data_IF_878929075539
#
_entry.id   IF_878929075539
#
_cell.length_a   1.000
_cell.length_b   1.000
_cell.length_c   1.000
_cell.angle_alpha   90.00
_cell.angle_beta   90.00
_cell.angle_gamma   90.00
#
_symmetry.space_group_name_H-M   'P 1'
#
loop_
_entity.id
_entity.type
_entity.pdbx_description
1 polymer ?
#
# COMPACT_ATOMS: atom_id res chain seq x y z
N UNK A 1 8.03 -4.86 20.28
CA UNK A 1 9.13 -4.50 19.25
C UNK A 1 8.85 -3.24 18.06
N UNK A 2 9.79 -2.54 17.76
CA UNK A 2 9.58 -1.88 16.99
C UNK A 2 10.47 -1.63 15.76
N UNK A 3 10.04 -1.97 14.42
CA UNK A 3 11.10 -2.16 13.64
C UNK A 3 11.10 -0.87 12.79
N UNK A 4 12.05 -0.29 13.13
CA UNK A 4 12.31 1.12 12.21
C UNK A 4 13.43 0.99 10.97
N UNK A 5 12.62 0.88 9.84
CA UNK A 5 12.96 1.06 8.63
C UNK A 5 12.89 1.93 8.13
N UNK A 6 13.78 2.91 7.49
CA UNK A 6 13.54 4.09 6.53
C UNK A 6 12.68 3.67 5.26
N UNK A 7 12.06 3.42 5.27
CA UNK A 7 11.07 2.50 3.81
C UNK A 7 11.17 3.86 2.87
N UNK A 8 11.86 4.07 2.20
CA UNK A 8 11.86 5.08 1.18
C UNK A 8 12.49 4.53 -0.16
N UNK A 9 11.53 4.84 -1.42
CA UNK A 9 11.95 4.30 -2.80
C UNK A 9 11.83 5.72 -3.61
N UNK A 10 13.27 5.84 -4.54
CA UNK A 10 12.77 6.60 -5.81
C UNK A 10 12.69 5.76 -6.83
N UNK A 11 11.53 6.39 -8.01
CA UNK A 11 11.36 5.67 -9.24
C UNK A 11 11.29 7.03 -10.29
N UNK A 12 11.48 6.76 -11.36
CA UNK A 12 11.76 7.47 -12.85
C UNK A 12 10.51 7.94 -12.82
N UNK A 13 9.44 6.69 -12.89
CA UNK A 13 8.28 7.06 -13.41
C UNK A 13 7.64 8.34 -12.62
N UNK A 14 6.53 8.70 -13.24
CA UNK A 14 6.01 10.24 -12.68
C UNK A 14 5.06 9.78 -11.75
N UNK A 15 4.60 11.05 -10.54
CA UNK A 15 3.74 10.76 -9.56
C UNK A 15 2.14 9.60 -10.06
N UNK A 16 1.93 10.46 -11.22
CA UNK A 16 0.38 10.03 -11.82
C UNK A 16 0.44 8.27 -11.80
N UNK A 17 1.71 7.98 -12.40
CA UNK A 17 1.89 6.71 -12.61
C UNK A 17 1.90 5.58 -11.04
N UNK A 18 2.71 6.03 -10.50
CA UNK A 18 3.09 5.53 -9.04
C UNK A 18 1.72 5.15 -8.32
N UNK A 19 0.82 6.19 -8.54
CA UNK A 19 -0.57 6.47 -7.57
C UNK A 19 -1.51 5.54 -8.11
N UNK A 20 -1.32 5.56 -9.47
CA UNK A 20 -2.32 4.37 -10.34
C UNK A 20 -1.85 3.39 -9.94
N UNK A 21 -0.73 2.75 -9.60
CA UNK A 21 -0.34 1.38 -9.56
C UNK A 21 -0.48 1.25 -7.87
N UNK A 22 -0.45 2.22 -6.63
CA UNK A 22 -0.91 1.96 -5.41
C UNK A 22 -1.90 1.56 -5.35
N UNK A 23 -2.95 2.69 -5.98
CA UNK A 23 -4.31 3.22 -5.72
C UNK A 23 -5.25 1.77 -6.68
N UNK A 24 -4.59 1.06 -7.33
CA UNK A 24 -5.45 -0.14 -8.09
C UNK A 24 -5.53 -1.07 -6.91
N UNK A 25 -6.53 -1.40 -5.97
CA UNK A 25 -6.37 -2.41 -5.61
C UNK A 25 -6.30 -4.02 -5.94
N UNK A 26 -7.17 -3.94 -6.95
CA UNK A 26 -7.13 -5.51 -7.50
C UNK A 26 -5.69 -5.79 -7.86
N UNK A 27 -4.72 -5.04 -8.23
CA UNK A 27 -3.71 -5.03 -9.14
C UNK A 27 -2.45 -5.33 -7.58
N UNK A 28 -3.08 -5.41 -6.92
CA UNK A 28 -1.65 -4.96 -5.38
C UNK A 28 -0.62 -6.25 -5.49
N UNK A 29 -1.20 -7.47 -5.67
CA UNK A 29 -0.58 -8.74 -5.96
C UNK A 29 0.35 -8.65 -6.97
N UNK A 30 0.50 -7.56 -8.06
CA UNK A 30 1.58 -7.48 -8.67
C UNK A 30 2.74 -7.15 -8.90
N UNK A 31 3.08 -6.17 -7.16
CA UNK A 31 3.99 -5.98 -7.07
C UNK A 31 4.43 -5.64 -5.23
N UNK A 32 3.35 -6.35 -4.84
CA UNK A 32 3.69 -6.91 -3.02
C UNK A 32 3.32 -8.43 -3.43
N UNK A 33 4.52 -9.05 -2.34
CA UNK A 33 4.40 -10.88 -2.41
C UNK A 33 3.15 -11.30 -1.57
N UNK A 34 2.11 -11.15 -2.37
CA UNK A 34 1.17 -11.40 -2.06
C UNK A 34 -0.36 -11.44 -2.96
N UNK A 35 -1.62 -12.23 -2.76
CA UNK A 35 -2.52 -12.34 -3.71
C UNK A 35 -3.48 -11.55 -3.60
N UNK A 36 -4.38 -11.02 -4.59
CA UNK A 36 -5.63 -10.03 -4.27
C UNK A 36 -6.40 -11.07 -4.36
N UNK A 37 -7.30 -10.84 -2.87
CA UNK A 37 -8.73 -11.74 -2.60
C UNK A 37 -9.75 -10.86 -2.86
N UNK A 38 -10.35 -9.60 -2.57
CA UNK A 38 -10.90 -8.72 -2.30
C UNK A 38 -10.91 -7.16 -2.07
N UNK A 39 -11.86 -6.56 -2.39
CA UNK A 39 -11.83 -5.08 -1.97
C UNK A 39 -13.03 -5.04 -1.89
N UNK A 40 -13.34 -3.93 -0.78
CA UNK A 40 -14.80 -3.73 -0.25
C UNK A 40 -15.10 -2.18 0.62
N UNK A 41 -15.52 -1.29 -0.46
CA UNK A 41 -16.19 -1.46 -1.98
C UNK A 41 -15.30 -2.01 -2.80
N UNK A 42 -15.80 -2.61 -3.77
CA UNK A 42 -14.81 -2.32 -5.06
C UNK A 42 -14.55 -1.35 -5.74
N UNK A 43 -13.18 -1.21 -6.85
CA UNK A 43 -12.49 0.18 -6.86
C UNK A 43 -11.43 0.06 -6.47
N UNK A 44 -11.15 1.59 -7.20
CA UNK A 44 -10.01 2.32 -6.24
C UNK A 44 -9.72 2.15 -4.81
N UNK A 45 -8.51 2.49 -4.64
CA UNK A 45 -8.43 2.69 -2.91
C UNK A 45 -9.23 4.34 -2.62
N UNK A 46 -9.92 3.90 -1.77
CA UNK A 46 -10.70 5.16 -0.67
C UNK A 46 -10.79 4.84 0.61
N UNK A 47 -10.78 5.40 1.62
CA UNK A 47 -11.50 5.94 2.53
C UNK A 47 -12.43 5.21 3.26
N UNK A 48 -12.56 4.32 4.21
CA UNK A 48 -13.24 3.19 4.71
C UNK A 48 -13.05 2.01 3.97
N UNK A 49 -12.37 1.58 2.55
CA UNK A 49 -12.43 0.60 2.23
C UNK A 49 -11.83 -0.39 2.95
N UNK A 50 -11.87 -1.58 3.22
CA UNK A 50 -11.29 -3.44 3.56
C UNK A 50 -11.11 -4.04 1.98
N UNK A 51 -9.32 -4.08 2.34
CA UNK A 51 -8.99 -5.14 1.33
C UNK A 51 -8.84 -6.18 1.83
N UNK A 52 -8.63 -7.41 1.35
CA UNK A 52 -7.93 -8.75 1.55
C UNK A 52 -7.07 -9.10 0.77
N UNK A 53 -5.77 -9.88 1.41
CA UNK A 53 -4.57 -10.64 0.55
C UNK A 53 -4.08 -11.75 1.08
N UNK A 54 -3.70 -12.27 0.76
CA UNK A 54 -3.33 -13.49 0.45
C UNK A 54 -1.73 -13.62 0.46
N UNK A 55 -1.03 -13.31 1.93
CA UNK A 55 0.99 -13.36 1.33
C UNK A 55 1.57 -14.68 1.48
N UNK A 56 2.26 -15.38 0.87
CA UNK A 56 3.01 -16.42 1.14
C UNK A 56 4.04 -16.30 2.00
N UNK A 57 4.10 -17.20 3.13
CA UNK A 57 5.78 -17.00 4.12
C UNK A 57 5.69 -18.40 4.96
N UNK A 58 6.56 -19.14 5.53
CA UNK A 58 6.93 -19.82 6.35
C UNK A 58 6.39 -21.39 5.54
N UNK A 59 6.27 -21.52 4.23
CA UNK A 59 5.41 -22.65 3.59
C UNK A 59 4.04 -22.50 3.81
N UNK A 60 3.42 -21.43 4.00
CA UNK A 60 1.98 -21.49 4.43
C UNK A 60 1.25 -20.19 3.26
N UNK A 61 0.42 -20.29 2.89
CA UNK A 61 -0.55 -18.82 2.77
C UNK A 61 -1.35 -18.15 3.92
N UNK A 62 -1.10 -16.62 4.29
CA UNK A 62 -1.49 -16.12 5.48
C UNK A 62 -2.54 -14.89 5.00
N UNK A 63 -3.41 -14.66 5.82
CA UNK A 63 -4.26 -13.76 5.64
C UNK A 63 -3.69 -12.11 6.23
N UNK A 64 -4.07 -11.69 5.18
CA UNK A 64 -3.53 -10.18 5.30
C UNK A 64 -4.68 -9.42 5.36
N UNK A 65 -5.24 -8.13 5.92
CA UNK A 65 -6.17 -7.66 5.67
C UNK A 65 -5.63 -5.84 5.79
N UNK A 66 -5.83 -5.49 5.13
CA UNK A 66 -5.37 -3.85 4.74
C UNK A 66 -7.19 -2.94 5.18
N UNK A 67 -7.07 -1.91 5.91
CA UNK A 67 -8.11 -0.95 6.17
C UNK A 67 -7.66 0.26 6.00
N UNK A 68 -8.01 0.83 4.82
CA UNK A 68 -7.32 2.47 3.92
C UNK A 68 -8.72 2.92 5.01
N UNK A 69 -7.82 4.05 5.59
CA UNK A 69 -8.11 5.11 6.38
C UNK A 69 -8.98 6.24 5.92
N UNK A 70 -7.93 6.86 5.45
CA UNK A 70 -7.79 8.09 4.05
C UNK A 70 -6.95 7.93 3.28
N UNK A 71 -7.05 8.72 2.04
CA UNK A 71 -6.70 8.96 1.31
C UNK A 71 -6.89 10.27 0.43
N UNK A 72 -6.05 10.81 -0.12
CA UNK A 72 -5.84 12.06 -0.71
C UNK A 72 -5.22 11.91 -2.22
N UNK A 73 -5.51 12.47 -3.60
CA UNK A 73 -5.34 12.12 -4.85
C UNK A 73 -4.87 13.57 -4.99
N UNK A 74 -4.93 14.63 -4.15
CA UNK A 74 -4.51 15.57 -4.96
C UNK A 74 -2.94 16.06 -4.25
N UNK A 75 -2.96 15.43 -2.90
CA UNK A 75 -1.88 15.33 -2.18
C UNK A 75 -0.95 14.48 -2.66
N UNK A 76 -1.05 13.14 -2.74
CA UNK A 76 -1.32 12.06 -3.86
C UNK A 76 -0.28 10.89 -2.03
N UNK A 77 -1.57 11.13 -1.00
CA UNK A 77 -0.88 10.14 0.11
C UNK A 77 -2.25 9.00 0.49
N UNK A 78 -1.85 8.20 1.23
CA UNK A 78 -3.11 7.04 1.88
C UNK A 78 -2.29 6.54 3.05
N UNK A 79 -3.43 7.14 4.00
CA UNK A 79 -3.38 6.06 5.42
C UNK A 79 -3.72 4.59 5.43
N UNK A 80 -3.34 4.00 5.75
CA UNK A 80 -3.55 2.46 6.05
C UNK A 80 -3.19 1.45 7.22
N UNK A 81 -4.08 0.82 7.59
CA UNK A 81 -3.39 -0.48 9.23
C UNK A 81 -3.38 -1.90 7.98
N UNK A 82 -2.40 -2.23 7.88
CA UNK A 82 -2.05 -3.27 7.53
C UNK A 82 -2.03 -4.82 8.43
N UNK A 83 -2.87 -5.47 8.71
CA UNK A 83 -3.08 -6.22 9.76
C UNK A 83 -2.48 -7.25 9.30
N UNK A 84 -1.45 -7.79 9.60
CA UNK A 84 -0.71 -9.11 9.81
C UNK A 84 -0.83 -10.49 10.55
N UNK A 85 -0.88 -11.92 10.47
CA UNK A 85 -0.90 -12.56 11.24
C UNK A 85 0.02 -12.12 12.58
N UNK A 86 -0.69 -13.08 13.75
CA UNK A 86 -0.27 -12.94 14.87
C UNK A 86 -0.72 -11.81 15.41
N UNK A 87 -1.57 -11.30 14.99
CA UNK A 87 -2.03 -9.79 16.26
C UNK A 87 -0.83 -8.62 15.84
N UNK A 88 -0.34 -8.81 14.61
CA UNK A 88 0.66 -7.71 14.58
C UNK A 88 0.16 -6.51 13.17
N UNK A 89 -0.28 -5.13 13.55
CA UNK A 89 -0.40 -4.25 13.23
C UNK A 89 0.65 -3.46 12.47
N UNK A 90 0.49 -2.96 11.12
CA UNK A 90 1.43 -1.52 10.79
C UNK A 90 0.36 -0.68 10.33
N UNK A 91 0.71 1.01 10.69
CA UNK A 91 0.36 1.55 10.14
C UNK A 91 1.20 2.20 9.43
N UNK A 92 0.51 2.56 8.55
CA UNK A 92 0.92 3.10 7.20
C UNK A 92 0.64 4.38 6.60
N UNK A 93 1.29 5.90 6.48
CA UNK A 93 1.28 6.67 5.95
C UNK A 93 2.17 6.99 4.32
N UNK A 94 1.69 6.21 3.53
CA UNK A 94 2.55 6.35 2.40
C UNK A 94 2.25 7.77 1.63
N UNK A 95 3.44 8.24 1.21
CA UNK A 95 3.20 9.72 0.27
C UNK A 95 4.00 9.36 -1.08
N UNK A 96 3.52 10.22 -2.16
CA UNK A 96 4.09 10.42 -3.35
C UNK A 96 4.72 11.76 -3.38
N UNK A 97 6.13 12.14 -3.52
CA UNK A 97 6.40 13.16 -3.80
C UNK A 97 7.27 13.56 -4.97
N UNK A 98 6.72 14.21 -5.86
CA UNK A 98 7.84 14.12 -6.87
C UNK A 98 8.89 15.07 -6.85
N UNK A 99 10.34 14.18 -7.56
CA UNK A 99 11.65 14.77 -7.66
C UNK A 99 11.87 15.71 -8.53
N UNK A 100 12.84 16.44 -8.22
CA UNK A 100 13.48 17.47 -9.53
C UNK A 100 13.61 17.24 -10.76
N UNK A 101 13.75 15.94 -10.72
CA UNK A 101 14.11 15.47 -12.22
C UNK A 101 12.12 14.52 -13.08
N UNK A 102 11.78 15.01 -12.26
CA UNK A 102 10.31 14.46 -12.68
C UNK A 102 10.01 13.15 -12.42
N UNK A 103 10.46 11.91 -11.66
CA UNK A 103 10.73 10.93 -10.90
C UNK A 103 9.25 11.40 -9.40
N UNK A 104 9.23 10.27 -8.79
CA UNK A 104 8.78 10.19 -7.50
C UNK A 104 9.39 9.37 -6.63
N UNK A 105 9.59 10.00 -5.57
CA UNK A 105 9.67 9.77 -3.88
C UNK A 105 8.85 8.93 -3.07
N UNK A 106 8.61 7.67 -3.24
CA UNK A 106 7.65 7.17 -2.43
C UNK A 106 8.45 7.09 -1.00
N UNK A 107 7.51 7.38 -0.20
CA UNK A 107 7.65 6.89 1.55
C UNK A 107 6.41 6.29 1.92
N UNK A 108 7.12 5.17 2.84
CA UNK A 108 6.37 4.68 4.05
C UNK A 108 7.09 5.01 5.16
N UNK A 109 5.56 5.51 5.95
CA UNK A 109 6.08 6.18 7.70
C UNK A 109 5.08 5.26 8.68
#
# INVERSE_FOLDING_TARGET
>A
MVVNVCPAAVSFAPPEKIWSVLTTAERIGEWQDARFISAEPPGAMKAGQVIKLAARGFGREWPVRIDVLDVDPQRRWVDMVVHLPFGVDNHEHVTLTQTKDGGTLVRLN
#
